data_IF_284359962791
#
_entry.id   IF_284359962791
#
_cell.length_a   1.000
_cell.length_b   1.000
_cell.length_c   1.000
_cell.angle_alpha   90.00
_cell.angle_beta   90.00
_cell.angle_gamma   90.00
#
_symmetry.space_group_name_H-M   'P 1'
#
loop_
_entity.id
_entity.type
_entity.pdbx_description
1 polymer ?
#
# COMPACT_ATOMS: atom_id res chain seq x y z
N UNK A 1 16.05 -18.61 27.30
CA UNK A 1 16.69 -17.80 25.99
C UNK A 1 16.20 -16.52 26.04
N UNK A 2 17.12 -15.20 26.09
CA UNK A 2 16.56 -14.06 26.67
C UNK A 2 16.60 -13.14 25.25
N UNK A 3 15.49 -12.57 24.60
CA UNK A 3 15.72 -11.79 23.37
C UNK A 3 16.53 -10.24 23.96
N UNK A 4 17.54 -9.62 23.27
CA UNK A 4 17.90 -8.25 24.02
C UNK A 4 17.61 -7.67 22.57
N UNK A 5 16.78 -6.37 22.76
CA UNK A 5 16.80 -5.55 21.55
C UNK A 5 18.09 -4.75 20.95
N UNK A 6 18.30 -4.09 20.42
CA UNK A 6 19.46 -3.17 20.55
C UNK A 6 19.67 -1.69 20.99
N UNK A 7 20.64 -1.05 21.48
CA UNK A 7 20.34 0.18 21.99
C UNK A 7 19.78 0.83 21.41
N UNK A 8 18.70 2.10 22.34
CA UNK A 8 18.53 3.45 21.93
C UNK A 8 19.69 4.48 22.02
N UNK A 9 20.04 4.26 20.83
CA UNK A 9 21.16 5.94 21.34
C UNK A 9 20.14 7.19 21.44
N UNK A 10 19.65 8.02 22.23
CA UNK A 10 19.79 9.18 22.81
C UNK A 10 20.49 9.85 22.24
N UNK A 11 20.56 10.46 21.33
CA UNK A 11 21.10 11.63 20.69
C UNK A 11 20.59 13.08 20.42
N UNK A 12 20.61 14.06 21.86
CA UNK A 12 19.72 15.39 21.87
C UNK A 12 19.58 15.90 20.76
N UNK A 13 18.38 16.76 20.55
CA UNK A 13 18.07 16.96 19.77
C UNK A 13 18.57 19.05 19.34
N UNK A 14 18.85 19.18 18.28
CA UNK A 14 18.67 20.68 17.81
C UNK A 14 17.46 21.01 17.84
N UNK A 15 17.14 22.61 18.94
CA UNK A 15 15.89 23.22 18.80
C UNK A 15 17.08 24.76 18.22
N UNK A 16 16.19 25.56 17.12
CA UNK A 16 16.37 26.48 16.65
C UNK A 16 16.56 26.63 15.47
N UNK A 17 15.51 26.66 15.04
CA UNK A 17 15.47 27.97 13.67
C UNK A 17 16.34 27.60 12.44
N UNK A 18 15.96 26.33 11.59
CA UNK A 18 15.27 26.80 10.46
C UNK A 18 14.33 27.23 9.22
N UNK A 19 14.49 28.34 8.92
CA UNK A 19 13.57 29.14 8.49
C UNK A 19 13.04 28.27 7.30
N UNK A 20 11.71 27.32 7.32
CA UNK A 20 11.07 26.78 5.95
C UNK A 20 10.81 27.85 5.17
N UNK A 21 12.15 27.93 4.00
CA UNK A 21 11.78 28.81 3.11
C UNK A 21 10.08 28.05 2.21
N UNK A 22 9.66 29.41 1.89
CA UNK A 22 8.09 28.85 1.12
C UNK A 22 8.10 28.00 -0.36
N UNK A 23 7.63 27.05 -0.05
CA UNK A 23 7.06 25.76 -1.08
C UNK A 23 7.60 25.79 -2.10
N UNK A 24 8.97 24.79 -2.21
CA UNK A 24 9.38 24.15 -3.26
C UNK A 24 8.25 22.74 -2.89
N UNK A 25 7.46 23.05 -3.90
CA UNK A 25 6.15 22.49 -4.49
C UNK A 25 6.47 20.61 -4.54
N UNK A 26 7.03 20.98 -4.03
CA UNK A 26 7.45 18.66 -3.64
C UNK A 26 6.56 18.32 -2.90
N UNK A 27 5.52 17.34 -3.44
CA UNK A 27 4.47 16.70 -2.84
C UNK A 27 4.84 16.05 -1.55
N UNK A 28 4.84 15.92 0.12
CA UNK A 28 4.98 15.56 1.15
C UNK A 28 5.26 14.11 1.16
N UNK A 29 6.43 13.47 1.45
CA UNK A 29 6.38 11.80 1.60
C UNK A 29 5.33 11.32 1.89
N UNK A 30 5.44 11.86 3.05
CA UNK A 30 3.62 10.87 3.71
C UNK A 30 2.29 11.27 2.85
N UNK A 31 2.58 12.33 2.55
CA UNK A 31 0.99 12.47 1.31
C UNK A 31 1.01 11.27 0.05
N UNK A 32 2.52 11.14 0.04
CA UNK A 32 2.13 10.65 -1.16
C UNK A 32 2.52 8.83 -1.49
N UNK A 33 2.99 8.78 -0.36
CA UNK A 33 2.62 7.30 0.76
C UNK A 33 0.98 7.19 0.98
N UNK A 34 0.20 7.68 1.46
CA UNK A 34 -1.14 7.90 1.60
C UNK A 34 -1.88 7.92 -0.37
N UNK A 35 -1.69 8.96 -0.56
CA UNK A 35 -2.46 8.84 -1.99
C UNK A 35 -2.20 7.82 -2.64
N UNK A 36 -0.82 6.89 -2.55
CA UNK A 36 -0.53 5.64 -3.55
C UNK A 36 -1.17 4.48 -2.91
N UNK A 37 -0.96 4.69 -1.58
CA UNK A 37 -1.71 3.44 -1.05
C UNK A 37 -3.76 2.94 -0.99
N UNK A 38 -3.83 4.28 -1.49
CA UNK A 38 -5.61 4.61 -1.41
C UNK A 38 -5.91 4.59 -2.81
N UNK A 39 -4.81 4.78 -3.90
CA UNK A 39 -5.14 4.51 -4.93
C UNK A 39 -5.56 2.75 -5.43
N UNK A 40 -4.69 1.87 -4.07
CA UNK A 40 -4.50 0.59 -4.25
C UNK A 40 -5.90 -0.17 -3.31
N UNK A 41 -6.47 0.66 -3.35
CA UNK A 41 -7.94 -0.12 -2.33
C UNK A 41 -7.48 -0.24 -0.98
N UNK A 42 -6.06 -0.14 -0.53
CA UNK A 42 -5.47 -0.34 1.00
C UNK A 42 -6.14 0.91 1.26
N UNK A 43 -6.43 0.10 2.78
CA UNK A 43 -6.89 1.16 4.23
C UNK A 43 -5.83 1.50 5.08
N UNK A 44 -5.16 2.10 5.57
CA UNK A 44 -4.45 2.36 6.66
C UNK A 44 -3.94 1.02 7.47
N UNK A 45 -5.01 0.40 8.26
CA UNK A 45 -5.23 -0.56 9.07
C UNK A 45 -4.64 -1.90 7.85
N UNK A 46 -4.96 -2.11 6.70
CA UNK A 46 -4.44 -3.16 5.75
C UNK A 46 -2.80 -3.07 4.93
N UNK A 47 -2.58 -2.13 4.94
CA UNK A 47 -0.90 -1.64 4.62
C UNK A 47 -0.49 -1.90 6.04
N UNK A 48 -1.55 -1.45 7.15
CA UNK A 48 -0.26 -1.58 8.53
C UNK A 48 -0.24 -3.22 8.84
N UNK A 49 -1.31 -4.01 7.91
CA UNK A 49 -1.07 -5.62 8.33
C UNK A 49 -0.13 -5.76 7.59
N UNK A 50 -0.18 -6.03 6.36
CA UNK A 50 0.59 -6.01 5.33
C UNK A 50 2.12 -5.84 6.00
N UNK A 51 2.59 -4.71 6.09
CA UNK A 51 4.10 -4.68 6.73
C UNK A 51 3.95 -5.15 8.64
N UNK A 52 3.44 -5.86 8.61
CA UNK A 52 3.13 -6.42 10.31
C UNK A 52 3.16 -5.34 11.43
N UNK A 53 3.21 -4.00 11.20
CA UNK A 53 3.11 -2.99 12.57
C UNK A 53 2.09 -2.34 12.81
N UNK A 54 2.23 -1.92 13.32
CA UNK A 54 1.22 -0.73 14.44
C UNK A 54 0.53 0.00 13.15
N UNK A 55 -0.66 0.29 13.05
CA UNK A 55 -1.75 1.31 12.18
C UNK A 55 -1.27 2.71 12.82
N UNK A 56 -0.87 3.02 14.10
CA UNK A 56 -0.59 4.35 14.80
C UNK A 56 0.82 4.86 14.01
N UNK A 57 1.62 3.65 13.76
CA UNK A 57 2.70 4.26 12.69
C UNK A 57 2.40 4.70 11.02
N UNK A 58 2.17 4.44 10.65
CA UNK A 58 1.19 4.13 8.89
C UNK A 58 0.85 5.35 9.16
N UNK A 59 0.02 5.70 10.34
CA UNK A 59 -0.93 7.01 10.49
C UNK A 59 0.18 8.21 10.91
N UNK A 60 1.17 8.06 11.44
CA UNK A 60 2.43 8.77 11.76
C UNK A 60 2.40 8.82 10.48
N UNK A 61 3.50 7.78 9.73
CA UNK A 61 4.31 7.76 8.57
C UNK A 61 3.47 8.99 7.51
N UNK A 62 2.33 8.88 7.16
CA UNK A 62 1.41 9.60 6.43
C UNK A 62 1.33 11.18 6.51
N UNK A 63 1.03 11.61 7.99
CA UNK A 63 1.05 12.71 8.04
C UNK A 63 2.49 13.44 8.56
N UNK A 64 3.20 12.73 8.17
CA UNK A 64 4.90 13.52 8.15
C UNK A 64 5.48 12.62 7.21
N UNK A 65 6.69 11.88 7.31
CA UNK A 65 7.29 11.27 7.04
C UNK A 65 7.67 10.00 7.16
N UNK A 66 7.57 8.77 5.63
CA UNK A 66 7.76 7.93 5.80
C UNK A 66 8.95 7.08 5.51
N UNK A 67 9.26 5.99 5.86
CA UNK A 67 10.90 5.97 5.89
C UNK A 67 10.68 5.31 3.96
N UNK A 68 11.89 5.10 3.53
CA UNK A 68 12.29 5.20 2.21
C UNK A 68 11.69 3.53 1.95
N UNK A 69 11.67 2.29 2.89
CA UNK A 69 11.64 1.36 2.49
C UNK A 69 9.91 1.02 2.70
N UNK A 70 9.31 1.84 2.86
CA UNK A 70 7.93 1.52 3.29
C UNK A 70 7.34 1.98 2.02
N UNK A 71 7.55 3.23 0.82
CA UNK A 71 7.60 2.95 -0.46
C UNK A 71 8.02 2.17 -1.25
N UNK A 72 9.50 1.63 -0.68
CA UNK A 72 9.65 0.20 -1.64
C UNK A 72 8.35 -0.46 -1.57
N UNK A 73 7.80 -1.20 -0.18
CA UNK A 73 7.05 -1.98 -0.13
C UNK A 73 5.54 -2.10 -0.73
N UNK A 74 5.55 -0.05 -0.88
CA UNK A 74 3.97 0.01 -1.17
C UNK A 74 4.53 -0.09 -3.47
N UNK A 75 5.30 0.02 -3.48
CA UNK A 75 5.54 -0.16 -4.96
C UNK A 75 5.93 -1.16 -5.18
N UNK A 76 6.33 -2.80 -4.43
CA UNK A 76 6.19 -3.82 -4.96
C UNK A 76 4.97 -4.23 -4.67
N UNK A 77 3.70 -3.77 -3.93
CA UNK A 77 2.44 -3.99 -4.34
C UNK A 77 1.74 -3.42 -5.34
N UNK A 78 2.51 -2.25 -5.93
CA UNK A 78 1.68 -1.71 -7.53
C UNK A 78 2.67 -2.56 -8.18
N UNK A 79 3.46 -3.17 -8.54
CA UNK A 79 4.24 -4.22 -9.01
C UNK A 79 3.39 -5.46 -9.44
N UNK A 80 2.73 -6.17 -8.19
CA UNK A 80 1.85 -7.43 -8.07
C UNK A 80 0.76 -7.23 -8.59
N UNK A 81 -0.34 -5.71 -8.33
CA UNK A 81 -1.24 -5.24 -9.05
C UNK A 81 -0.79 -5.30 -11.00
N UNK A 82 -0.13 -4.79 -10.94
CA UNK A 82 -0.12 -4.92 -12.63
C UNK A 82 0.28 -6.77 -13.10
N UNK A 83 0.86 -7.14 -12.61
CA UNK A 83 1.38 -8.47 -12.63
C UNK A 83 -0.46 -9.58 -12.77
N UNK A 84 -1.69 -9.25 -11.69
CA UNK A 84 -2.55 -9.15 -11.48
C UNK A 84 -3.62 -8.63 -13.18
N UNK A 85 -3.03 -7.21 -12.93
CA UNK A 85 -4.25 -6.90 -14.38
C UNK A 85 -3.85 -7.71 -15.33
N UNK A 86 -3.00 -8.23 -15.87
CA UNK A 86 -2.25 -8.97 -16.90
C UNK A 86 -2.83 -9.98 -16.98
N UNK A 87 -2.98 -10.82 -16.11
CA UNK A 87 -3.59 -12.16 -15.73
C UNK A 87 -4.84 -11.89 -16.18
N UNK A 88 -5.76 -11.23 -15.14
CA UNK A 88 -7.23 -11.28 -15.64
C UNK A 88 -7.47 -10.25 -17.14
N UNK A 89 -6.81 -9.86 -18.10
CA UNK A 89 -7.00 -9.67 -18.69
C UNK A 89 -6.82 -10.77 -19.84
N UNK A 90 -6.02 -12.01 -19.85
CA UNK A 90 -5.93 -13.26 -20.53
C UNK A 90 -6.59 -14.38 -20.13
N UNK A 91 -7.47 -14.03 -19.26
CA UNK A 91 -8.46 -14.97 -18.47
C UNK A 91 -9.91 -15.42 -19.61
N UNK A 92 -9.77 -16.54 -19.68
CA UNK A 92 -10.69 -16.94 -20.72
C UNK A 92 -12.24 -17.53 -19.57
N UNK A 93 -12.72 -16.04 -19.50
CA UNK A 93 -14.30 -15.80 -18.53
C UNK A 93 -14.10 -14.93 -17.49
N UNK A 94 -15.42 -15.11 -16.89
CA UNK A 94 -15.26 -13.67 -15.95
C UNK A 94 -14.75 -14.04 -14.25
N UNK A 95 -14.04 -12.51 -14.22
CA UNK A 95 -13.46 -12.79 -12.79
C UNK A 95 -14.69 -12.74 -11.70
N UNK A 96 -14.03 -13.69 -10.41
CA UNK A 96 -14.61 -13.70 -9.52
C UNK A 96 -14.40 -12.62 -8.58
N UNK A 97 -15.33 -11.72 -8.07
CA UNK A 97 -14.78 -10.20 -7.08
C UNK A 97 -15.58 -11.04 -5.87
N UNK A 98 -15.14 -10.66 -4.57
CA UNK A 98 -15.79 -10.29 -3.25
C UNK A 98 -15.87 -9.31 -2.53
N UNK A 99 -17.18 -9.02 -2.11
CA UNK A 99 -17.15 -7.89 -1.20
C UNK A 99 -15.88 -7.79 0.09
N UNK A 100 -15.74 -8.90 0.66
CA UNK A 100 -14.58 -9.00 2.07
C UNK A 100 -13.92 -10.41 1.63
N UNK A 101 -13.12 -10.44 2.77
CA UNK A 101 -11.97 -10.92 2.33
C UNK A 101 -10.64 -11.01 2.31
N UNK A 102 -9.80 -11.93 1.67
CA UNK A 102 -7.81 -12.02 1.33
C UNK A 102 -8.13 -12.66 0.46
N UNK A 103 -7.12 -11.58 -0.49
CA UNK A 103 -6.29 -12.47 -1.15
C UNK A 103 -4.73 -12.49 -1.32
N UNK A 104 -4.06 -14.34 -1.70
CA UNK A 104 -2.69 -13.79 -1.33
C UNK A 104 -1.97 -13.74 -2.62
N UNK A 105 -0.98 -12.96 -2.24
CA UNK A 105 -0.08 -12.71 -3.41
C UNK A 105 1.00 -13.57 -3.66
N UNK A 106 1.89 -13.52 -4.75
CA UNK A 106 2.45 -14.29 -5.04
C UNK A 106 3.37 -14.53 -4.02
N UNK A 107 4.14 -13.12 -3.12
CA UNK A 107 5.08 -13.31 -2.11
C UNK A 107 4.19 -14.13 -0.67
N UNK A 108 3.31 -14.73 -1.09
CA UNK A 108 2.57 -14.92 0.13
C UNK A 108 2.03 -14.37 1.23
N UNK A 109 1.77 -13.05 1.19
CA UNK A 109 0.91 -11.99 1.79
C UNK A 109 -0.36 -11.93 1.58
N UNK A 110 -0.99 -11.36 2.50
CA UNK A 110 -2.29 -11.28 2.37
C UNK A 110 -3.02 -9.53 1.96
N UNK A 111 -3.90 -9.19 0.39
CA UNK A 111 -4.40 -8.13 0.56
C UNK A 111 -5.82 -8.40 0.73
N UNK A 112 -6.43 -7.41 1.03
CA UNK A 112 -7.57 -7.19 1.19
C UNK A 112 -8.26 -7.62 -0.05
N UNK A 113 -9.45 -7.74 0.12
CA UNK A 113 -10.91 -7.84 -1.02
C UNK A 113 -10.70 -6.18 -1.79
N UNK A 114 -10.94 -5.31 -1.13
CA UNK A 114 -10.68 -4.09 -1.71
C UNK A 114 -9.36 -3.74 -2.35
N UNK A 115 -8.54 -4.12 -2.55
CA UNK A 115 -7.21 -3.96 -3.50
C UNK A 115 -7.30 -5.03 -4.63
N UNK A 116 -8.14 -6.62 -4.34
CA UNK A 116 -8.54 -6.76 -5.86
C UNK A 116 -9.65 -6.39 -6.67
N UNK A 117 -10.60 -5.41 -5.91
CA UNK A 117 -11.45 -4.69 -6.92
C UNK A 117 -10.88 -3.71 -7.38
N UNK A 118 -10.26 -3.24 -6.98
CA UNK A 118 -9.46 -1.85 -7.95
C UNK A 118 -8.42 -2.99 -8.68
N UNK A 119 -8.11 -3.55 -9.15
CA UNK A 119 -7.13 -4.77 -9.85
C UNK A 119 -7.98 -5.24 -10.81
N UNK A 120 -9.41 -5.23 -10.27
CA UNK A 120 -9.90 -6.28 -11.71
C UNK A 120 -10.90 -4.75 -12.31
N UNK A 121 -11.13 -3.47 -11.64
CA UNK A 121 -11.47 -2.39 -12.26
C UNK A 121 -10.63 -2.26 -13.33
N UNK A 122 -9.19 -2.13 -12.82
CA UNK A 122 -8.31 -1.75 -13.65
C UNK A 122 -8.11 -2.58 -14.68
N UNK A 123 -8.77 -3.53 -14.71
CA UNK A 123 -8.00 -4.90 -16.01
C UNK A 123 -9.85 -4.43 -16.81
N UNK A 124 -11.04 -4.08 -16.14
CA UNK A 124 -11.92 -3.89 -17.54
C UNK A 124 -11.63 -2.29 -17.74
N UNK A 125 -11.15 -1.26 -17.51
CA UNK A 125 -11.01 0.03 -18.12
C UNK A 125 -10.04 -0.49 -19.03
N UNK A 126 -8.78 -1.20 -18.98
CA UNK A 126 -8.00 -1.76 -19.99
C UNK A 126 -8.31 -2.86 -20.96
N UNK A 127 -9.51 -3.41 -20.81
CA UNK A 127 -9.66 -4.33 -21.91
C UNK A 127 -11.51 -4.79 -21.25
N UNK A 128 -12.22 -4.05 -22.21
CA UNK A 128 -13.78 -3.48 -22.25
C UNK A 128 -14.41 -5.04 -22.34
N UNK A 129 -13.42 -5.84 -22.82
CA UNK A 129 -14.19 -7.75 -22.87
C UNK A 129 -13.83 -8.88 -21.41
N UNK A 130 -13.34 -8.31 -20.26
CA UNK A 130 -13.54 -8.62 -19.14
C UNK A 130 -14.52 -8.38 -18.82
N UNK A 131 -14.80 -9.69 -17.95
CA UNK A 131 -16.70 -9.39 -17.42
C UNK A 131 -16.20 -10.11 -16.14
N UNK A 132 -16.55 -9.52 -14.82
CA UNK A 132 -16.62 -9.82 -13.50
C UNK A 132 -18.25 -10.74 -13.25
N UNK A 133 -18.29 -11.01 -11.65
CA UNK A 133 -19.26 -11.38 -11.03
C UNK A 133 -19.02 -11.55 -9.67
N UNK A 134 -19.77 -10.85 -8.86
CA UNK A 134 -20.03 -10.98 -7.32
C UNK A 134 -20.20 -12.38 -6.94
N UNK A 135 -19.34 -12.53 -5.89
CA UNK A 135 -19.43 -14.04 -5.07
C UNK A 135 -19.39 -13.45 -3.77
N UNK A 136 -20.27 -13.86 -3.02
CA UNK A 136 -20.47 -13.98 -1.74
C UNK A 136 -19.26 -14.85 -0.45
#
# INVERSE_FOLDING_TARGET
MTFTPPPHTTTPTPRTGDRLTPDDGGTHPGVLLRVRRETLGLSAKDFANYLGINLRTVQRWEAHEAPTWAMIELDAVITESVEWVDKIMDAPGPVDVWHHGWHVTRSGRVLPASWWRVVVGQAMIQAPTVTARWVD
#
